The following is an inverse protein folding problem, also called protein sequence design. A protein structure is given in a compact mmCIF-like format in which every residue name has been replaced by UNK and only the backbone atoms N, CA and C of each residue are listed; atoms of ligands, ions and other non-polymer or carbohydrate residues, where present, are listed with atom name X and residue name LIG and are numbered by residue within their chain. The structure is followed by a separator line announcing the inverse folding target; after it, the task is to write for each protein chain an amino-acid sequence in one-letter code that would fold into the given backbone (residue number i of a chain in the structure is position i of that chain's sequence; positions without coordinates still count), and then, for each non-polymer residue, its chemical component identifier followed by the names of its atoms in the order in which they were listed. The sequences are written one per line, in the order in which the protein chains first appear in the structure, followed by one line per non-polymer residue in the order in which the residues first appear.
data_IF_868650656498
#
_entry.id   IF_868650656498
#
_cell.length_a   1.000
_cell.length_b   1.000
_cell.length_c   1.000
_cell.angle_alpha   90.00
_cell.angle_beta   90.00
_cell.angle_gamma   90.00
#
_symmetry.space_group_name_H-M   'P 1'
#
loop_
_entity.id
_entity.type
_entity.pdbx_description
1 polymer ?
#
# COMPACT_ATOMS: atom_id res chain seq x y z
N UNK A 1 25.15 39.96 18.98
CA UNK A 1 24.42 39.45 17.51
C UNK A 1 25.24 38.55 17.25
N UNK A 2 25.85 37.61 17.76
CA UNK A 2 26.50 36.46 17.20
C UNK A 2 25.55 35.38 18.03
N UNK A 3 25.15 35.28 19.15
CA UNK A 3 24.30 34.33 19.81
C UNK A 3 22.68 34.23 19.23
N UNK A 4 22.29 34.90 18.16
CA UNK A 4 21.22 35.05 17.87
C UNK A 4 21.64 34.24 16.13
N UNK A 5 22.16 34.63 15.84
CA UNK A 5 22.36 34.17 14.49
C UNK A 5 23.17 32.49 14.24
N UNK A 6 24.10 32.08 15.64
CA UNK A 6 24.18 30.94 15.82
C UNK A 6 23.18 29.38 15.98
N UNK A 7 21.98 30.72 16.73
CA UNK A 7 20.45 29.53 17.03
C UNK A 7 19.92 29.91 15.64
N UNK A 8 19.73 30.40 14.83
CA UNK A 8 18.81 30.65 13.79
C UNK A 8 19.88 29.62 12.67
N UNK A 9 21.04 29.31 12.64
CA UNK A 9 21.98 28.40 11.99
C UNK A 9 21.45 27.31 12.52
N UNK A 10 21.55 26.72 13.67
CA UNK A 10 21.33 25.61 14.65
C UNK A 10 20.25 25.06 14.39
N UNK A 11 19.15 26.24 13.72
CA UNK A 11 17.72 25.69 13.82
C UNK A 11 17.62 25.22 12.14
N UNK A 12 18.31 25.98 11.26
CA UNK A 12 18.09 25.34 9.99
C UNK A 12 18.63 24.33 9.48
N UNK A 13 19.78 24.19 10.06
CA UNK A 13 20.28 23.03 10.09
C UNK A 13 19.68 21.88 10.73
N UNK A 14 18.85 21.86 11.89
CA UNK A 14 18.16 20.66 12.33
C UNK A 14 16.96 20.88 11.32
N UNK A 15 16.57 21.73 11.13
CA UNK A 15 15.22 21.45 9.73
C UNK A 15 15.62 20.68 8.20
N UNK A 16 16.74 20.89 8.22
CA UNK A 16 17.51 20.48 6.40
C UNK A 16 17.56 18.77 7.15
N UNK A 17 17.79 18.37 8.08
CA UNK A 17 18.24 16.89 8.40
C UNK A 17 16.80 16.04 8.53
N UNK A 18 15.80 16.54 9.16
CA UNK A 18 14.29 16.19 9.26
C UNK A 18 13.63 15.36 7.38
N UNK A 19 14.31 16.03 6.80
CA UNK A 19 13.24 16.10 5.83
C UNK A 19 13.58 14.91 4.67
N UNK A 20 14.56 13.94 5.56
CA UNK A 20 14.58 12.79 4.49
C UNK A 20 14.19 11.73 5.21
N UNK A 21 12.99 11.45 4.65
CA UNK A 21 12.23 10.22 5.70
C UNK A 21 11.88 9.42 4.58
N UNK A 22 11.88 7.68 4.59
CA UNK A 22 11.13 6.87 3.81
C UNK A 22 9.98 7.09 3.84
N UNK A 23 9.85 7.00 2.28
CA UNK A 23 8.43 7.07 1.64
C UNK A 23 7.72 5.44 1.18
N UNK A 24 6.98 4.82 1.43
CA UNK A 24 6.02 3.98 1.69
C UNK A 24 4.64 4.26 0.68
N UNK A 25 5.19 3.41 -0.23
CA UNK A 25 3.60 3.50 -1.44
C UNK A 25 2.89 2.30 -1.59
N UNK A 26 1.71 2.42 -1.17
CA UNK A 26 1.10 0.77 -1.93
C UNK A 26 0.36 1.20 -3.04
N UNK A 27 0.53 -0.10 -3.94
CA UNK A 27 -0.76 -0.12 -5.29
C UNK A 27 -1.32 -1.34 -4.84
N UNK A 28 -2.41 -1.09 -5.54
CA UNK A 28 -3.36 -2.07 -5.57
C UNK A 28 -4.20 -2.30 -4.28
N UNK A 29 -5.29 -3.33 -4.24
CA UNK A 29 -5.57 -3.69 -3.24
C UNK A 29 -6.21 -4.99 -2.46
N UNK A 30 -6.00 -4.82 -1.06
CA UNK A 30 -6.24 -6.84 -0.57
C UNK A 30 -7.44 -6.15 0.36
N UNK A 31 -8.32 -6.56 0.11
CA UNK A 31 -8.92 -6.57 1.48
C UNK A 31 -8.50 -6.68 3.05
N UNK A 32 -9.32 -6.00 4.01
CA UNK A 32 -9.16 -6.43 5.32
C UNK A 32 -9.74 -7.36 5.93
N UNK A 33 -9.18 -8.04 7.00
CA UNK A 33 -9.76 -9.14 7.64
C UNK A 33 -11.40 -8.80 7.87
N UNK A 34 -11.78 -7.50 8.23
CA UNK A 34 -13.33 -7.27 8.73
C UNK A 34 -14.21 -7.15 7.50
N UNK A 35 -13.30 -6.96 6.26
CA UNK A 35 -13.75 -6.91 5.00
C UNK A 35 -14.17 -8.14 4.60
N UNK A 36 -13.16 -9.40 4.65
CA UNK A 36 -13.52 -10.45 4.46
C UNK A 36 -14.35 -11.43 5.44
N UNK A 37 -14.77 -11.23 6.64
CA UNK A 37 -15.68 -11.75 7.32
C UNK A 37 -17.34 -11.02 6.67
N UNK A 38 -17.56 -10.20 5.97
CA UNK A 38 -18.78 -10.29 5.27
C UNK A 38 -19.01 -10.92 4.16
N UNK A 39 -17.89 -12.04 3.71
CA UNK A 39 -18.00 -12.90 2.51
C UNK A 39 -17.92 -14.15 3.16
N UNK A 40 -18.94 -14.62 2.81
CA UNK A 40 -18.84 -16.33 2.88
C UNK A 40 -19.00 -17.36 1.80
N UNK A 41 -17.69 -17.69 2.13
CA UNK A 41 -17.22 -18.85 0.96
C UNK A 41 -18.55 -19.84 0.46
N UNK A 42 -19.27 -20.15 1.43
CA UNK A 42 -20.46 -21.19 0.95
C UNK A 42 -21.65 -20.58 0.32
N UNK A 43 -21.88 -19.23 0.19
CA UNK A 43 -23.11 -18.54 0.11
C UNK A 43 -22.46 -17.50 -1.20
N UNK A 44 -21.72 -16.52 -1.19
CA UNK A 44 -21.53 -15.49 -1.94
C UNK A 44 -20.89 -16.11 -3.58
N UNK A 45 -21.53 -15.65 -4.59
CA UNK A 45 -20.99 -15.84 -5.76
C UNK A 45 -20.07 -14.58 -6.01
N UNK A 46 -19.32 -14.40 -7.34
CA UNK A 46 -18.13 -14.13 -7.81
C UNK A 46 -19.04 -11.78 -7.89
N UNK A 47 -20.16 -11.95 -8.32
CA UNK A 47 -20.45 -10.92 -8.74
C UNK A 47 -21.09 -10.22 -7.17
N UNK A 48 -21.65 -11.01 -6.22
CA UNK A 48 -22.12 -10.63 -4.77
C UNK A 48 -20.38 -10.41 -4.33
N UNK A 49 -19.19 -10.85 -4.55
CA UNK A 49 -18.17 -10.94 -3.70
C UNK A 49 -17.46 -9.18 -4.45
N UNK A 50 -17.49 -9.21 -5.68
CA UNK A 50 -17.36 -7.99 -6.28
C UNK A 50 -18.23 -6.84 -6.03
N UNK A 51 -19.78 -6.91 -5.44
CA UNK A 51 -20.38 -5.70 -5.03
C UNK A 51 -20.04 -5.46 -3.63
N UNK A 52 -19.38 -6.30 -2.46
CA UNK A 52 -19.05 -6.42 -1.20
C UNK A 52 -17.66 -5.78 -0.99
N UNK A 53 -16.74 -6.32 -1.67
CA UNK A 53 -15.10 -6.07 -1.54
C UNK A 53 -14.66 -5.25 -2.81
N UNK A 54 -15.44 -4.63 -3.95
CA UNK A 54 -15.14 -4.03 -4.97
C UNK A 54 -14.30 -4.64 -6.13
N UNK A 55 -14.05 -3.97 -6.59
CA UNK A 55 -13.18 -4.60 -7.84
C UNK A 55 -11.80 -5.45 -7.79
N UNK A 56 -11.70 -6.46 -8.03
CA UNK A 56 -9.97 -7.16 -8.21
C UNK A 56 -8.95 -6.43 -8.50
N UNK A 57 -7.95 -6.75 -7.89
CA UNK A 57 -6.76 -6.05 -8.74
C UNK A 57 -6.25 -6.83 -10.28
N UNK A 58 -6.76 -7.86 -10.14
CA UNK A 58 -7.10 -8.64 -11.39
C UNK A 58 -8.47 -9.49 -11.30
N UNK A 59 -9.19 -8.83 -12.81
CA UNK A 59 -10.76 -9.76 -12.33
C UNK A 59 -10.48 -10.26 -14.19
N UNK A 60 -10.59 -11.22 -14.08
CA UNK A 60 -11.04 -11.49 -15.29
C UNK A 60 -9.83 -11.76 -16.82
N UNK A 61 -8.91 -11.74 -16.28
CA UNK A 61 -7.81 -12.14 -17.16
C UNK A 61 -7.45 -13.33 -17.55
N UNK A 62 -7.75 -14.11 -16.24
CA UNK A 62 -7.28 -15.89 -15.74
C UNK A 62 -8.53 -16.91 -16.47
N UNK A 63 -8.37 -17.69 -17.40
CA UNK A 63 -9.30 -18.29 -17.48
C UNK A 63 -9.96 -19.21 -16.45
N UNK A 64 -8.88 -19.19 -15.04
CA UNK A 64 -9.29 -20.34 -14.04
C UNK A 64 -10.70 -19.45 -12.99
N UNK A 65 -10.76 -18.02 -13.62
CA UNK A 65 -12.37 -17.87 -12.98
C UNK A 65 -12.16 -17.59 -11.38
N UNK A 66 -10.94 -17.89 -11.13
CA UNK A 66 -10.58 -17.26 -9.83
C UNK A 66 -10.76 -15.50 -9.56
N UNK A 67 -10.80 -14.84 -8.41
CA UNK A 67 -10.85 -13.66 -7.84
C UNK A 67 -9.67 -13.02 -7.54
N UNK A 68 -8.85 -12.50 -8.16
CA UNK A 68 -7.01 -12.44 -7.57
C UNK A 68 -7.30 -10.89 -6.76
N UNK A 69 -7.10 -10.62 -5.40
CA UNK A 69 -6.73 -9.01 -4.71
C UNK A 69 -5.20 -9.57 -4.56
N UNK A 70 -4.51 -8.43 -5.14
CA UNK A 70 -2.96 -7.91 -5.16
C UNK A 70 -2.98 -6.71 -4.67
N UNK A 71 -2.03 -6.89 -3.58
CA UNK A 71 -1.67 -5.04 -2.93
C UNK A 71 0.25 -5.00 -2.79
N UNK A 72 0.95 -4.64 -3.42
CA UNK A 72 2.11 -4.43 -3.37
C UNK A 72 2.91 -3.39 -2.69
N UNK A 73 3.32 -3.33 -2.05
CA UNK A 73 4.38 -2.19 -1.06
C UNK A 73 5.96 -2.02 -0.93
N UNK A 74 5.70 -0.80 -2.10
CA UNK A 74 7.23 -0.32 -2.38
C UNK A 74 8.06 0.67 -1.56
N UNK A 75 9.21 0.11 -1.04
CA UNK A 75 10.31 1.19 -0.69
C UNK A 75 10.42 2.54 -2.02
N UNK A 76 10.10 3.36 -1.60
CA UNK A 76 10.14 5.12 -2.24
C UNK A 76 11.80 5.28 -1.69
N UNK A 77 13.06 4.79 -2.01
CA UNK A 77 13.61 5.87 -1.44
C UNK A 77 14.31 6.70 -2.61
N UNK A 78 14.83 8.05 -1.75
CA UNK A 78 15.57 9.14 -3.19
C UNK A 78 16.64 9.01 -3.69
N UNK A 79 17.23 8.36 -2.81
CA UNK A 79 18.43 7.98 -3.46
C UNK A 79 18.76 6.98 -4.31
N UNK A 80 18.35 5.99 -4.29
CA UNK A 80 18.30 4.48 -4.90
C UNK A 80 17.00 4.17 -5.88
N UNK A 81 17.09 3.19 -6.68
CA UNK A 81 15.67 2.75 -7.46
C UNK A 81 14.99 1.85 -6.33
N UNK A 82 13.43 2.31 -6.58
CA UNK A 82 12.60 1.84 -5.60
C UNK A 82 12.42 0.08 -5.56
N UNK A 83 12.09 -0.32 -4.87
CA UNK A 83 11.89 -1.83 -4.65
C UNK A 83 11.20 -2.09 -3.97
N UNK A 84 10.24 -3.19 -4.58
CA UNK A 84 9.33 -3.75 -3.57
C UNK A 84 9.62 -4.50 -2.41
N UNK A 85 9.49 -4.56 -1.32
CA UNK A 85 9.89 -5.57 -0.03
C UNK A 85 8.41 -5.82 0.40
N UNK A 86 7.16 -6.19 0.21
CA UNK A 86 6.36 -6.39 0.02
C UNK A 86 4.86 -7.02 -1.05
N UNK A 87 4.22 -7.91 -0.86
CA UNK A 87 3.64 -8.29 -2.35
C UNK A 87 2.71 -9.24 -1.43
N UNK A 88 1.58 -9.44 -1.36
CA UNK A 88 0.41 -9.93 -0.98
C UNK A 88 -0.65 -10.22 -2.09
N UNK A 89 -0.87 -11.63 -1.92
CA UNK A 89 -2.19 -12.18 -3.00
C UNK A 89 -2.80 -12.87 -2.09
N UNK A 90 -4.13 -12.14 -2.15
CA UNK A 90 -5.06 -13.09 -2.07
C UNK A 90 -6.05 -13.68 -3.07
N UNK A 91 -6.35 -15.20 -2.60
CA UNK A 91 -7.06 -15.68 -4.36
C UNK A 91 -8.39 -16.21 -3.15
N UNK A 92 -9.59 -16.42 -4.05
CA UNK A 92 -10.51 -16.51 -4.17
C UNK A 92 -11.51 -17.40 -4.90
N UNK A 93 -11.46 -18.76 -5.05
CA UNK A 93 -11.78 -19.95 -5.43
C UNK A 93 -13.21 -19.91 -5.73
#
# INVERSE_FOLDING_TARGET
MNGILKKILSVALLVLIFGCSEQYRNHGYIPSDEELSSVSVSQDDKNSVIEKLGTPSIGGILNDGNIYFVQSKVLKNSIRASKPIDRQVLVLS
#
